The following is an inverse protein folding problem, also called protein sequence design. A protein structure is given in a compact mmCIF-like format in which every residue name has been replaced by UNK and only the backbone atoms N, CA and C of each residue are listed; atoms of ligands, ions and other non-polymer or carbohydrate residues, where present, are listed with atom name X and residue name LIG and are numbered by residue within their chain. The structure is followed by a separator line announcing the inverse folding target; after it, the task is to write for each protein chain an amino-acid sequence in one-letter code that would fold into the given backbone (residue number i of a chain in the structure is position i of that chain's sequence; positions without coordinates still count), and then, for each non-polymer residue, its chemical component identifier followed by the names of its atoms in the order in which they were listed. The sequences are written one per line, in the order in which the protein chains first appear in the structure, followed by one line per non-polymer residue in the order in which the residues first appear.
data_IF_180702728508
#
_entry.id   IF_180702728508
#
_cell.length_a   1.000
_cell.length_b   1.000
_cell.length_c   1.000
_cell.angle_alpha   90.00
_cell.angle_beta   90.00
_cell.angle_gamma   90.00
#
_symmetry.space_group_name_H-M   'P 1'
#
loop_
_entity.id
_entity.type
_entity.pdbx_description
1 polymer ?
#
# COMPACT_ATOMS: atom_id res chain seq x y z
N UNK A 1 -5.26 -28.87 -6.04
CA UNK A 1 -4.78 -27.33 -6.14
C UNK A 1 -5.32 -26.84 -7.44
N UNK A 2 -7.04 -26.47 -6.78
CA UNK A 2 -7.55 -25.50 -7.72
C UNK A 2 -6.75 -24.58 -7.87
N UNK A 3 -6.32 -23.87 -9.59
CA UNK A 3 -5.47 -22.67 -9.32
C UNK A 3 -6.89 -21.57 -9.14
N UNK A 4 -6.41 -21.10 -7.84
CA UNK A 4 -7.24 -20.21 -7.51
C UNK A 4 -7.96 -19.21 -8.72
N UNK A 5 -8.68 -19.43 -9.36
CA UNK A 5 -8.98 -18.32 -9.98
C UNK A 5 -9.23 -17.54 -10.07
N UNK A 6 -8.24 -16.50 -9.55
CA UNK A 6 -8.60 -14.86 -9.12
C UNK A 6 -9.12 -14.13 -10.64
N UNK A 7 -10.46 -13.68 -10.28
CA UNK A 7 -11.28 -13.23 -11.15
C UNK A 7 -10.24 -11.81 -11.46
N UNK A 8 -10.50 -11.58 -12.51
CA UNK A 8 -9.44 -10.73 -12.90
C UNK A 8 -9.87 -8.74 -12.23
N UNK A 9 -11.36 -9.15 -12.21
CA UNK A 9 -12.31 -7.81 -11.57
C UNK A 9 -12.48 -7.97 -10.59
N UNK A 10 -12.55 -8.95 -9.47
CA UNK A 10 -12.00 -8.75 -7.88
C UNK A 10 -10.34 -8.33 -8.23
N UNK A 11 -9.16 -8.83 -8.44
CA UNK A 11 -8.15 -8.41 -8.82
C UNK A 11 -7.82 -6.76 -8.69
N UNK A 12 -8.62 -6.16 -9.90
CA UNK A 12 -8.69 -5.19 -10.01
C UNK A 12 -9.61 -3.96 -9.02
N UNK A 13 -10.45 -4.61 -8.32
CA UNK A 13 -10.74 -3.94 -7.31
C UNK A 13 -10.30 -3.88 -6.25
N UNK A 14 -9.43 -5.00 -6.07
CA UNK A 14 -8.87 -5.16 -4.13
C UNK A 14 -7.86 -4.41 -4.67
N UNK A 15 -7.25 -4.06 -6.16
CA UNK A 15 -5.37 -3.39 -5.96
C UNK A 15 -5.84 -1.94 -5.92
N UNK A 16 -7.30 -1.52 -6.93
CA UNK A 16 -7.38 0.01 -6.11
C UNK A 16 -7.89 0.10 -5.20
N UNK A 17 -8.45 -0.46 -4.15
CA UNK A 17 -8.49 -0.06 -3.18
C UNK A 17 -7.44 -0.39 -2.11
N UNK A 18 -6.64 -1.42 -1.98
CA UNK A 18 -4.88 -0.83 -1.93
C UNK A 18 -4.26 0.19 -2.06
N UNK A 19 -4.45 0.59 -3.57
CA UNK A 19 -3.93 2.04 -3.96
C UNK A 19 -4.48 3.12 -3.12
N UNK A 20 -5.75 3.52 -3.06
CA UNK A 20 -6.42 3.99 -1.81
C UNK A 20 -6.20 4.30 -0.78
N UNK A 21 -6.26 2.93 0.01
CA UNK A 21 -5.62 2.93 1.34
C UNK A 21 -4.23 3.12 2.19
N UNK A 22 -3.58 2.81 0.78
CA UNK A 22 -2.13 3.44 0.98
C UNK A 22 -1.83 4.53 0.54
N UNK A 23 -2.83 5.31 -0.24
CA UNK A 23 -2.85 6.88 -0.80
C UNK A 23 -3.13 7.46 1.15
N UNK A 24 -4.02 7.20 1.48
CA UNK A 24 -4.99 7.56 2.24
C UNK A 24 -4.05 7.24 3.98
N UNK A 25 -3.52 6.63 3.97
CA UNK A 25 -2.53 5.83 4.77
C UNK A 25 -1.11 7.19 5.09
N UNK A 26 -0.49 7.21 4.04
CA UNK A 26 0.59 7.79 3.64
C UNK A 26 -0.47 9.59 3.60
N UNK A 27 -1.14 10.21 3.53
CA UNK A 27 -1.78 11.02 3.81
C UNK A 27 -2.00 11.53 5.01
N UNK A 28 -2.41 10.19 5.77
CA UNK A 28 -2.64 10.40 7.60
C UNK A 28 -1.36 10.53 8.38
N UNK A 29 -0.34 9.95 7.56
CA UNK A 29 0.95 10.00 8.04
C UNK A 29 1.40 11.68 7.88
N UNK A 30 1.17 12.10 6.69
CA UNK A 30 2.02 13.51 6.52
C UNK A 30 1.38 14.42 7.56
N UNK A 31 -0.07 14.57 7.66
CA UNK A 31 -1.19 15.47 8.73
C UNK A 31 -0.82 14.77 10.11
N UNK A 32 -0.19 13.85 10.00
CA UNK A 32 0.38 13.37 11.92
C UNK A 32 1.15 14.13 12.02
N UNK A 33 2.85 13.75 11.00
CA UNK A 33 4.08 14.63 11.21
C UNK A 33 3.88 15.95 11.63
N UNK A 34 2.80 16.82 10.53
CA UNK A 34 2.76 18.11 10.92
C UNK A 34 1.92 18.51 11.99
N UNK A 35 1.10 18.21 12.50
CA UNK A 35 0.09 18.38 13.82
C UNK A 35 0.78 19.08 15.03
N UNK A 36 1.93 18.62 15.12
CA UNK A 36 2.79 18.84 16.60
C UNK A 36 3.96 19.81 16.50
N UNK A 37 3.41 21.17 16.50
CA UNK A 37 4.48 21.74 16.72
C UNK A 37 5.12 21.94 18.25
N UNK A 38 6.13 21.46 17.99
CA UNK A 38 6.98 21.37 19.52
C UNK A 38 7.39 22.28 20.65
N UNK A 39 7.88 23.16 19.54
CA UNK A 39 7.95 24.75 20.39
C UNK A 39 6.65 25.18 20.98
N UNK A 40 5.72 25.58 20.07
CA UNK A 40 4.68 26.04 20.92
C UNK A 40 3.80 25.33 21.77
N UNK A 41 3.86 24.43 21.51
CA UNK A 41 3.36 23.15 22.97
C UNK A 41 4.21 23.13 23.92
N UNK A 42 5.49 23.32 23.94
CA UNK A 42 6.02 23.74 25.05
C UNK A 42 6.04 25.23 25.87
N UNK A 43 6.15 25.96 24.83
CA UNK A 43 5.37 27.62 25.35
C UNK A 43 3.94 27.40 25.88
N UNK A 44 3.07 26.99 25.49
CA UNK A 44 1.80 26.94 25.94
C UNK A 44 1.42 26.39 27.60
N UNK A 45 2.62 25.00 27.37
CA UNK A 45 2.27 24.61 28.46
C UNK A 45 3.26 24.85 29.88
N UNK A 46 4.90 25.72 29.65
CA UNK A 46 5.34 26.42 30.15
C UNK A 46 6.20 25.33 30.47
N UNK A 47 7.28 25.42 31.59
CA UNK A 47 8.16 24.63 32.05
C UNK A 47 7.86 23.02 32.89
N UNK A 48 6.29 23.19 33.31
CA UNK A 48 6.25 21.82 33.56
C UNK A 48 5.62 21.12 32.51
N UNK A 49 5.03 21.43 31.36
CA UNK A 49 4.73 20.74 30.44
C UNK A 49 6.09 20.15 29.13
N UNK A 50 6.91 21.04 29.58
CA UNK A 50 7.87 21.17 27.94
C UNK A 50 8.41 19.21 28.09
N UNK A 51 8.73 18.49 29.00
CA UNK A 51 8.74 17.22 29.18
C UNK A 51 7.06 16.06 28.46
N UNK A 52 6.04 16.51 29.08
CA UNK A 52 5.14 16.07 28.50
C UNK A 52 4.65 16.66 26.80
N UNK A 53 5.16 17.69 26.28
CA UNK A 53 4.98 18.38 24.93
C UNK A 53 6.61 17.54 23.80
N UNK A 54 7.46 17.49 24.60
CA UNK A 54 8.66 16.29 23.73
C UNK A 54 7.83 15.02 23.81
N UNK A 55 7.70 14.29 25.02
CA UNK A 55 6.57 12.91 24.98
C UNK A 55 6.21 12.65 23.68
N UNK A 56 4.96 13.81 23.95
CA UNK A 56 3.76 14.05 23.21
C UNK A 56 4.05 13.99 21.30
N UNK A 57 5.47 14.94 21.13
CA UNK A 57 5.70 14.77 20.13
C UNK A 57 6.53 13.73 19.30
N UNK A 58 7.08 12.63 20.07
CA UNK A 58 7.45 11.90 19.76
C UNK A 58 6.44 10.68 19.75
N UNK A 59 5.67 10.64 20.31
CA UNK A 59 4.42 9.82 20.42
C UNK A 59 3.82 9.73 18.71
N UNK A 60 3.29 10.97 18.21
CA UNK A 60 3.16 11.33 17.16
C UNK A 60 3.70 11.02 16.24
N UNK A 61 5.37 11.46 16.01
CA UNK A 61 5.71 10.89 15.18
C UNK A 61 6.09 9.35 14.92
N UNK A 62 5.90 8.60 16.37
CA UNK A 62 5.86 7.06 15.85
C UNK A 62 4.46 6.56 14.70
N UNK A 63 3.61 7.39 15.84
CA UNK A 63 2.40 6.88 14.92
C UNK A 63 2.05 7.33 13.74
N UNK A 64 2.57 8.75 13.12
CA UNK A 64 3.30 8.96 11.50
C UNK A 64 4.10 7.90 11.20
N UNK A 65 4.79 7.53 11.44
CA UNK A 65 5.85 6.16 11.18
C UNK A 65 5.13 5.23 10.94
N UNK A 66 4.14 4.69 12.07
CA UNK A 66 3.00 3.84 11.46
C UNK A 66 2.37 3.47 10.91
N UNK A 67 1.73 4.54 10.89
CA UNK A 67 0.61 4.74 9.17
C UNK A 67 1.51 4.63 7.90
N UNK A 68 2.27 5.59 7.77
CA UNK A 68 3.37 5.61 6.49
C UNK A 68 3.91 3.83 6.39
N UNK A 69 4.33 2.86 7.14
CA UNK A 69 4.70 1.80 7.36
C UNK A 69 3.73 0.73 6.65
N UNK A 70 2.60 0.96 7.18
CA UNK A 70 1.50 0.46 7.05
C UNK A 70 0.75 0.67 5.45
N UNK A 71 1.18 1.98 5.53
CA UNK A 71 0.57 2.34 3.90
C UNK A 71 1.67 1.59 2.63
N UNK A 72 3.29 1.56 3.14
CA UNK A 72 4.00 1.24 2.17
C UNK A 72 3.25 -0.72 2.09
N UNK A 73 3.37 -0.90 3.00
CA UNK A 73 3.01 -2.73 2.98
C UNK A 73 1.87 -2.79 2.43
N UNK A 74 0.31 -1.83 2.53
CA UNK A 74 -0.68 -2.31 1.26
C UNK A 74 -0.44 -2.03 0.32
N UNK A 75 0.45 -0.85 -0.38
CA UNK A 75 0.77 -0.83 -1.74
C UNK A 75 1.86 -1.98 -1.85
N UNK A 76 2.66 -3.12 -1.23
CA UNK A 76 3.53 -3.79 -1.67
C UNK A 76 2.53 -4.98 -2.07
N UNK A 77 1.54 -5.23 -0.71
CA UNK A 77 0.95 -6.46 -1.26
C UNK A 77 0.08 -5.84 -2.27
N UNK A 78 -0.95 -4.99 -2.91
CA UNK A 78 -1.40 -4.23 -4.25
C UNK A 78 -0.52 -5.01 -5.55
N UNK A 79 0.87 -4.37 -5.40
CA UNK A 79 1.67 -4.79 -6.54
C UNK A 79 2.16 -5.86 -6.58
N UNK A 80 2.07 -6.81 -5.48
CA UNK A 80 2.70 -8.45 -5.36
C UNK A 80 0.98 -8.71 -6.18
N UNK A 81 -0.04 -8.58 -6.17
CA UNK A 81 -1.09 -8.73 -7.13
C UNK A 81 -1.52 -8.61 -8.46
N UNK A 82 -0.97 -7.14 -8.39
CA UNK A 82 -1.01 -7.02 -10.04
C UNK A 82 0.18 -7.75 -10.57
N UNK A 83 1.57 -8.05 -10.11
CA UNK A 83 2.33 -8.46 -11.20
C UNK A 83 1.85 -10.31 -11.07
N UNK A 84 1.26 -10.78 -10.23
CA UNK A 84 0.79 -12.31 -10.53
C UNK A 84 -0.04 -12.51 -11.07
N UNK A 85 -1.14 -11.09 -11.44
CA UNK A 85 -2.16 -11.08 -12.58
C UNK A 85 -1.31 -11.08 -13.69
N UNK A 86 -0.90 -10.08 -13.76
CA UNK A 86 0.25 -10.39 -15.08
C UNK A 86 1.01 -11.10 -15.76
N UNK A 87 1.64 -11.69 -14.71
CA UNK A 87 2.34 -13.31 -14.77
C UNK A 87 1.40 -14.29 -15.43
N UNK A 88 0.30 -14.54 -15.20
CA UNK A 88 -0.92 -15.53 -15.03
C UNK A 88 -1.14 -15.12 -16.78
N UNK A 89 -1.60 -13.79 -16.80
CA UNK A 89 -1.91 -13.13 -18.33
C UNK A 89 -1.06 -13.57 -19.36
N UNK A 90 -0.04 -13.40 -18.92
CA UNK A 90 1.30 -14.01 -19.80
C UNK A 90 1.48 -15.77 -20.62
N UNK A 91 1.30 -15.98 -19.25
CA UNK A 91 1.82 -17.62 -19.48
C UNK A 91 -0.02 -17.80 -20.30
N UNK A 92 -1.29 -17.66 -20.22
CA UNK A 92 -2.50 -18.20 -21.08
C UNK A 92 -2.11 -17.40 -22.02
N UNK A 93 -1.76 -16.31 -22.64
CA UNK A 93 -1.00 -15.70 -24.04
C UNK A 93 -0.31 -16.28 -25.02
N UNK A 94 0.96 -17.03 -24.32
CA UNK A 94 1.78 -17.69 -24.34
C UNK A 94 1.63 -19.12 -25.19
N UNK A 95 0.66 -19.91 -24.31
CA UNK A 95 0.19 -21.18 -24.33
C UNK A 95 -1.14 -20.47 -25.38
N UNK A 96 -1.70 -20.01 -25.71
CA UNK A 96 -2.78 -19.69 -26.48
C UNK A 96 -2.06 -19.05 -27.83
N UNK A 97 -0.92 -18.92 -27.89
CA UNK A 97 -0.04 -18.49 -29.40
C UNK A 97 0.90 -20.09 -29.89
N UNK A 98 0.87 -20.50 -28.73
CA UNK A 98 1.71 -22.08 -28.82
C UNK A 98 0.79 -22.98 -29.40
N UNK A 99 -0.48 -22.76 -28.91
CA UNK A 99 -1.90 -24.17 -29.74
C UNK A 99 -2.00 -23.45 -31.04
N UNK A 100 -2.25 -22.28 -31.24
CA UNK A 100 -2.78 -21.40 -32.72
C UNK A 100 -1.52 -21.94 -33.04
N UNK A 101 -0.44 -21.44 -33.36
CA UNK A 101 0.89 -21.65 -34.02
C UNK A 101 0.73 -23.34 -34.74
N UNK A 102 0.68 -24.23 -33.47
CA UNK A 102 0.35 -26.21 -33.66
C UNK A 102 -0.89 -26.34 -34.35
N UNK A 103 -2.33 -25.90 -34.37
CA UNK A 103 -3.00 -25.56 -35.10
C UNK A 103 -2.91 -25.33 -36.54
N UNK A 104 -2.51 -24.46 -36.73
CA UNK A 104 -1.61 -23.72 -38.17
C UNK A 104 -0.50 -24.50 -39.07
N UNK A 105 0.32 -25.57 -38.76
CA UNK A 105 1.16 -26.44 -38.62
C UNK A 105 0.49 -27.35 -39.14
N UNK A 106 -0.71 -27.95 -38.44
CA UNK A 106 -1.57 -28.80 -38.40
C UNK A 106 -2.45 -28.95 -39.52
N UNK A 107 -2.75 -28.43 -40.53
CA UNK A 107 -3.91 -27.51 -41.23
C UNK A 107 -3.12 -27.61 -42.58
#
# INVERSE_FOLDING_TARGET
MDTLKLDPAAVAAYTAIADAVSQQLASASAVASGAVNQDQLAADLGLIGADFAARFATAVSEHAQALSTAGQLVGTYGQVLRDYTANMQGVDGDTAGAITRTGETLT
#
